data_IF_704336880850
#
_entry.id   IF_704336880850
#
_cell.length_a   1.000
_cell.length_b   1.000
_cell.length_c   1.000
_cell.angle_alpha   90.00
_cell.angle_beta   90.00
_cell.angle_gamma   90.00
#
_symmetry.space_group_name_H-M   'P 1'
#
loop_
_entity.id
_entity.type
_entity.pdbx_description
1 polymer ?
#
# COMPACT_ATOMS: atom_id res chain seq x y z
N UNK A 1 10.14 -14.30 8.87
CA UNK A 1 9.75 -14.23 7.85
C UNK A 1 8.80 -13.13 7.83
N UNK A 2 8.23 -12.17 8.62
CA UNK A 2 6.72 -12.01 8.27
C UNK A 2 6.71 -10.01 8.99
N UNK A 3 7.37 -9.71 9.12
CA UNK A 3 7.87 -8.33 8.99
C UNK A 3 6.99 -7.43 7.85
N UNK A 4 7.39 -8.47 6.31
CA UNK A 4 6.66 -8.21 5.61
C UNK A 4 4.93 -8.02 4.95
N UNK A 5 4.56 -9.28 5.79
CA UNK A 5 2.76 -9.24 5.79
C UNK A 5 2.47 -8.14 7.20
N UNK A 6 2.95 -7.66 7.77
CA UNK A 6 2.72 -7.10 8.97
C UNK A 6 2.90 -5.38 8.73
N UNK A 7 3.82 -5.32 7.47
CA UNK A 7 3.44 -3.76 6.81
C UNK A 7 2.27 -3.80 5.84
N UNK A 8 2.76 -4.87 4.77
CA UNK A 8 1.74 -4.99 3.92
C UNK A 8 0.44 -4.68 4.35
N UNK A 9 -0.29 -5.81 5.71
CA UNK A 9 -1.36 -5.32 6.10
C UNK A 9 -1.78 -3.94 7.02
N UNK A 10 -0.76 -2.79 7.49
CA UNK A 10 -0.67 -1.67 7.97
C UNK A 10 -0.98 -0.60 6.52
N UNK A 11 -0.07 -1.13 5.15
CA UNK A 11 -0.19 0.00 4.26
C UNK A 11 -1.93 -0.25 4.02
N UNK A 12 -2.29 -1.62 3.61
CA UNK A 12 -3.75 -2.12 2.80
C UNK A 12 -4.98 -1.14 4.12
N UNK A 13 -4.85 -1.49 5.25
CA UNK A 13 -5.95 -0.87 6.14
C UNK A 13 -5.42 0.94 6.19
N UNK A 14 -4.57 1.04 6.42
CA UNK A 14 -4.34 3.21 5.94
C UNK A 14 -5.38 3.12 4.32
N UNK A 15 -4.76 2.71 3.32
CA UNK A 15 -5.63 2.48 2.15
C UNK A 15 -7.20 2.49 2.00
N UNK A 16 -7.29 1.45 3.01
CA UNK A 16 -8.87 1.15 3.22
C UNK A 16 -9.61 1.76 3.89
N UNK A 17 -9.35 3.11 4.78
CA UNK A 17 -9.34 4.32 5.25
C UNK A 17 -9.97 5.33 4.75
N UNK A 18 -8.43 5.47 4.00
CA UNK A 18 -8.13 6.70 3.39
C UNK A 18 -9.73 6.74 1.79
N UNK A 19 -9.85 5.38 0.98
CA UNK A 19 -10.83 4.80 0.50
C UNK A 19 -12.23 4.93 0.87
N UNK A 20 -12.10 4.58 1.90
CA UNK A 20 -13.40 4.81 2.45
C UNK A 20 -14.34 6.31 3.14
N UNK A 21 -12.97 7.12 3.48
CA UNK A 21 -12.91 8.47 3.66
C UNK A 21 -13.27 8.97 2.13
N UNK A 22 -12.34 8.86 1.14
CA UNK A 22 -12.77 9.44 -0.19
C UNK A 22 -14.44 8.92 -0.95
N UNK A 23 -14.64 8.09 -0.57
CA UNK A 23 -16.43 7.48 -1.36
C UNK A 23 -17.14 8.36 -0.27
N UNK A 24 -17.13 7.99 0.97
CA UNK A 24 -17.91 9.14 2.27
C UNK A 24 -17.94 10.48 1.00
N UNK A 25 -17.02 11.30 0.53
CA UNK A 25 -16.81 12.88 0.18
C UNK A 25 -15.41 12.58 -1.15
N UNK A 26 -15.69 12.60 -2.71
CA UNK A 26 -15.11 12.14 -3.37
C UNK A 26 -15.15 13.90 -4.03
N UNK A 27 -15.35 14.69 -3.52
CA UNK A 27 -15.32 16.05 -4.02
C UNK A 27 -13.92 16.89 -3.00
N UNK A 28 -13.57 16.08 -2.01
CA UNK A 28 -12.29 16.73 -1.03
C UNK A 28 -11.06 15.89 -1.65
N UNK A 29 -10.87 16.87 -2.01
CA UNK A 29 -8.76 17.14 -2.61
C UNK A 29 -8.14 16.32 -1.41
N UNK A 30 -8.29 16.90 -0.10
CA UNK A 30 -7.38 16.29 0.91
C UNK A 30 -7.61 14.61 0.93
N UNK A 31 -8.76 14.15 1.02
CA UNK A 31 -8.93 12.97 1.25
C UNK A 31 -8.56 12.31 0.02
N UNK A 32 -9.02 12.96 -1.54
CA UNK A 32 -8.01 11.88 -2.49
C UNK A 32 -6.38 11.84 -2.29
N UNK A 33 -5.46 13.24 -1.70
CA UNK A 33 -4.40 13.05 -1.83
C UNK A 33 -4.06 12.19 -0.81
N UNK A 34 -4.79 11.84 0.55
CA UNK A 34 -4.54 10.87 1.44
C UNK A 34 -4.96 9.45 0.51
N UNK A 35 -5.20 9.50 -0.31
CA UNK A 35 -5.83 8.19 -0.89
C UNK A 35 -4.60 7.52 -1.60
N UNK A 36 -4.38 8.55 -2.52
CA UNK A 36 -3.38 9.07 -3.73
C UNK A 36 -1.82 8.41 -2.56
N UNK A 37 -1.69 8.75 -2.00
CA UNK A 37 -0.27 9.13 -1.01
C UNK A 37 -0.36 7.49 0.07
N UNK A 38 -1.54 6.91 0.68
CA UNK A 38 -1.47 5.27 1.10
C UNK A 38 -1.54 4.24 -0.23
N UNK A 39 -2.33 4.61 -1.67
CA UNK A 39 -1.75 3.89 -2.51
C UNK A 39 -0.19 3.70 -3.14
N UNK A 40 0.45 5.23 -3.11
CA UNK A 40 1.42 5.07 -3.31
C UNK A 40 2.91 4.54 -2.64
N UNK A 41 2.22 4.70 -1.35
CA UNK A 41 3.54 3.74 -0.37
C UNK A 41 3.01 2.43 -0.36
N UNK A 42 1.77 2.01 -0.74
CA UNK A 42 1.26 0.38 -0.87
C UNK A 42 2.12 0.05 -2.11
N UNK A 43 2.23 0.38 -3.38
CA UNK A 43 2.41 0.62 -4.54
C UNK A 43 4.02 0.49 -4.60
N UNK A 44 4.84 1.15 -3.60
CA UNK A 44 6.45 1.33 -3.44
C UNK A 44 6.45 -0.48 -2.63
N UNK A 45 5.87 -0.30 -1.56
CA UNK A 45 6.00 -1.58 -0.93
C UNK A 45 5.87 -2.72 -1.70
N UNK A 46 4.65 -2.70 -2.26
CA UNK A 46 4.60 -4.55 -3.36
C UNK A 46 5.59 -4.37 -4.73
N UNK A 47 6.32 -3.14 -4.89
CA UNK A 47 7.39 -3.54 -5.93
C UNK A 47 8.22 -3.74 -5.33
N UNK A 48 8.99 -3.25 -4.04
CA UNK A 48 10.25 -3.75 -3.40
C UNK A 48 10.02 -5.16 -2.73
N UNK A 49 8.67 -5.66 -2.30
CA UNK A 49 8.18 -6.90 -1.96
C UNK A 49 8.46 -7.90 -3.17
N UNK A 50 8.21 -7.62 -4.17
CA UNK A 50 7.98 -8.23 -5.54
C UNK A 50 9.76 -8.47 -6.11
N UNK A 51 10.92 -7.43 -6.05
CA UNK A 51 11.70 -7.53 -6.24
C UNK A 51 12.62 -8.69 -4.96
N UNK A 52 12.21 -8.30 -3.91
CA UNK A 52 12.74 -9.21 -2.91
C UNK A 52 12.76 -10.97 -2.74
N UNK A 53 11.02 -11.17 -3.65
CA UNK A 53 10.59 -12.04 -4.09
C UNK A 53 11.56 -12.87 -5.20
N UNK A 54 11.49 -12.18 -6.30
CA UNK A 54 12.40 -12.59 -7.61
C UNK A 54 14.02 -12.59 -7.38
N UNK A 55 14.50 -12.09 -6.70
CA UNK A 55 15.79 -11.98 -5.93
C UNK A 55 15.75 -12.87 -5.32
N UNK A 56 15.15 -13.50 -4.38
CA UNK A 56 14.91 -14.96 -3.83
C UNK A 56 14.89 -16.04 -4.63
N UNK A 57 13.96 -16.05 -5.69
CA UNK A 57 13.85 -17.25 -6.82
C UNK A 57 14.89 -17.31 -7.69
N UNK A 58 15.54 -16.18 -8.01
CA UNK A 58 16.70 -16.32 -8.63
C UNK A 58 18.15 -16.55 -8.24
N UNK A 59 18.28 -16.84 -6.80
CA UNK A 59 19.01 -17.50 -6.40
C UNK A 59 19.35 -18.89 -6.03
N UNK A 60 18.03 -19.85 -6.80
CA UNK A 60 18.15 -21.49 -6.81
C UNK A 60 17.95 -22.19 -7.70
#
# INVERSE_FOLDING_TARGET
>A
MDVNNQLLKELLHKTDIAFEALRADPASEELQMAYDEAKQALDNYVTSAKEHLQFRQRQR
#
